data_IF_928951873909
#
_entry.id   IF_928951873909
#
_cell.length_a   1.000
_cell.length_b   1.000
_cell.length_c   1.000
_cell.angle_alpha   90.00
_cell.angle_beta   90.00
_cell.angle_gamma   90.00
#
_symmetry.space_group_name_H-M   'P 1'
#
loop_
_entity.id
_entity.type
_entity.pdbx_description
1 polymer ?
#
# COMPACT_ATOMS: atom_id res chain seq x y z
N UNK A 1 -19.56 -6.00 -7.92
CA UNK A 1 -19.80 -5.03 -6.65
C UNK A 1 -18.99 -4.14 -6.39
N UNK A 2 -17.71 -4.42 -6.25
CA UNK A 2 -16.46 -3.17 -6.34
C UNK A 2 -16.20 -2.03 -7.71
N UNK A 3 -16.04 -3.64 -8.57
CA UNK A 3 -16.30 -2.57 -10.01
C UNK A 3 -16.72 -1.91 -10.37
N UNK A 4 -17.78 -2.40 -10.20
CA UNK A 4 -19.24 -1.30 -10.09
C UNK A 4 -19.75 0.13 -9.64
N UNK A 5 -18.92 -0.42 -8.33
CA UNK A 5 -18.99 1.10 -7.45
C UNK A 5 -18.27 2.11 -7.78
N UNK A 6 -17.16 1.28 -8.38
CA UNK A 6 -15.55 2.33 -8.77
C UNK A 6 -16.30 2.62 -10.70
N UNK A 7 -16.77 2.45 -10.95
CA UNK A 7 -17.48 3.00 -12.09
C UNK A 7 -18.43 4.21 -12.14
N UNK A 8 -19.38 3.54 -11.24
CA UNK A 8 -20.57 4.71 -10.87
C UNK A 8 -20.28 5.81 -9.61
N UNK A 9 -19.20 5.99 -9.56
CA UNK A 9 -18.61 7.00 -8.13
C UNK A 9 -18.90 8.41 -8.85
N UNK A 10 -19.16 9.42 -8.36
CA UNK A 10 -19.43 10.34 -8.71
C UNK A 10 -17.60 10.88 -8.85
N UNK A 11 -17.75 11.97 -9.68
CA UNK A 11 -16.04 12.43 -10.06
C UNK A 11 -16.14 13.47 -8.76
N UNK A 12 -15.56 13.09 -7.78
CA UNK A 12 -15.07 14.17 -6.83
C UNK A 12 -13.08 14.51 -7.00
N UNK A 13 -12.91 15.12 -5.92
CA UNK A 13 -11.90 16.00 -6.04
C UNK A 13 -10.58 15.27 -5.09
N UNK A 14 -11.71 13.77 -4.63
CA UNK A 14 -10.91 12.69 -3.95
C UNK A 14 -10.41 11.82 -4.75
N UNK A 15 -9.31 10.87 -3.74
CA UNK A 15 -8.74 9.70 -4.51
C UNK A 15 -9.39 8.61 -4.51
N UNK A 16 -9.93 8.03 -5.46
CA UNK A 16 -10.70 6.54 -5.46
C UNK A 16 -9.29 5.44 -4.72
N UNK A 17 -9.56 4.91 -4.00
CA UNK A 17 -8.33 3.85 -3.64
C UNK A 17 -9.56 3.02 -3.18
N UNK A 18 -8.98 1.17 -3.35
CA UNK A 18 -9.01 0.24 -3.08
C UNK A 18 -8.74 -0.36 -2.07
N UNK A 19 -8.43 -1.02 -0.73
CA UNK A 19 -7.93 -1.94 -0.11
C UNK A 19 -8.10 -3.23 -0.38
N UNK A 20 -6.64 -3.75 -1.01
CA UNK A 20 -7.31 -5.40 -1.69
C UNK A 20 -6.47 -6.48 -0.33
N UNK A 21 -7.18 -7.75 -0.69
CA UNK A 21 -6.63 -8.99 0.67
C UNK A 21 -5.00 -9.08 0.60
N UNK A 22 -4.44 -9.07 1.31
CA UNK A 22 -2.87 -9.60 1.89
C UNK A 22 -2.08 -10.37 1.07
N UNK A 23 -1.69 -10.24 -0.22
CA UNK A 23 -1.08 -11.09 -1.02
C UNK A 23 -0.08 -11.79 -0.10
N UNK A 24 0.22 -11.83 1.32
CA UNK A 24 1.42 -12.56 2.34
C UNK A 24 0.12 -13.84 2.75
N UNK A 25 -1.27 -13.43 2.99
CA UNK A 25 -1.71 -14.15 3.44
C UNK A 25 -2.58 -15.28 2.52
N UNK A 26 -3.39 -14.67 1.39
CA UNK A 26 -3.96 -15.43 0.30
C UNK A 26 -3.70 -14.76 -1.05
N UNK A 27 -2.41 -15.48 -1.73
CA UNK A 27 -2.12 -15.22 -2.81
C UNK A 27 -2.99 -14.96 -4.09
N UNK A 28 -3.95 -16.05 -4.14
CA UNK A 28 -4.89 -16.62 -4.95
C UNK A 28 -6.09 -14.93 -4.38
N UNK A 29 -6.63 -15.27 -3.95
CA UNK A 29 -7.66 -14.15 -2.94
C UNK A 29 -6.86 -12.53 -3.69
N UNK A 30 -5.46 -12.22 -3.70
CA UNK A 30 -5.17 -10.88 -3.69
C UNK A 30 -5.28 -10.50 -5.52
N UNK A 31 -4.87 -12.13 -6.01
CA UNK A 31 -4.93 -11.92 -7.34
C UNK A 31 -6.54 -11.86 -8.04
N UNK A 32 -7.54 -12.46 -7.47
CA UNK A 32 -8.58 -11.92 -7.90
C UNK A 32 -8.95 -10.78 -7.86
N UNK A 33 -8.71 -10.06 -6.43
CA UNK A 33 -9.30 -8.52 -6.47
C UNK A 33 -8.45 -7.94 -7.32
N UNK A 34 -7.25 -7.84 -7.69
CA UNK A 34 -6.54 -6.99 -8.60
C UNK A 34 -7.02 -7.41 -10.01
N UNK A 35 -7.66 -8.85 -10.52
CA UNK A 35 -8.45 -9.00 -11.99
C UNK A 35 -9.72 -7.76 -12.00
N UNK A 36 -10.38 -8.10 -10.48
CA UNK A 36 -11.31 -7.39 -10.75
C UNK A 36 -11.25 -5.34 -10.68
N UNK A 37 -10.08 -5.24 -9.87
CA UNK A 37 -9.95 -3.54 -9.86
C UNK A 37 -9.15 -3.17 -10.96
N UNK A 38 -7.96 -3.59 -11.07
CA UNK A 38 -7.38 -3.30 -12.02
C UNK A 38 -7.40 -2.85 -13.36
N UNK A 39 -9.01 -3.63 -13.95
CA UNK A 39 -9.15 -2.94 -15.55
C UNK A 39 -10.17 -1.83 -15.38
N UNK A 40 -10.33 -1.22 -14.22
CA UNK A 40 -11.51 -0.24 -13.88
C UNK A 40 -10.09 1.41 -14.69
N UNK A 41 -10.83 2.27 -15.46
CA UNK A 41 -10.47 3.82 -15.63
C UNK A 41 -10.25 4.70 -14.10
N UNK A 42 -11.31 4.14 -13.13
CA UNK A 42 -11.21 4.99 -12.31
C UNK A 42 -10.49 5.01 -11.26
N UNK A 43 -9.65 3.80 -11.35
CA UNK A 43 -8.80 3.50 -9.61
C UNK A 43 -7.54 4.34 -10.18
N UNK A 44 -7.55 5.49 -8.76
CA UNK A 44 -6.09 5.64 -8.82
C UNK A 44 -5.39 5.29 -8.07
N UNK A 45 -5.76 4.21 -6.80
CA UNK A 45 -4.60 3.76 -5.84
C UNK A 45 -5.20 2.71 -5.79
N UNK A 46 -4.14 1.94 -4.90
CA UNK A 46 -4.44 0.62 -4.09
C UNK A 46 -3.95 0.81 -2.88
N UNK A 47 -4.10 0.42 -1.77
CA UNK A 47 -3.95 0.17 -0.31
C UNK A 47 -3.57 -1.26 -0.12
N UNK A 48 -2.07 -1.53 -0.23
CA UNK A 48 -1.87 -3.36 0.11
C UNK A 48 -1.37 -3.24 1.80
N UNK A 49 -2.43 -3.72 2.59
CA UNK A 49 -2.27 -4.73 3.43
C UNK A 49 -1.15 -5.28 3.82
N UNK A 50 -0.13 -5.60 5.13
CA UNK A 50 0.65 -6.52 5.75
C UNK A 50 1.57 -6.99 4.75
N UNK A 51 2.52 -5.36 4.14
CA UNK A 51 3.23 -5.40 3.69
C UNK A 51 4.63 -5.94 3.96
N UNK A 52 5.29 -7.55 3.96
CA UNK A 52 5.93 -8.19 4.44
C UNK A 52 7.43 -8.39 3.71
N UNK A 53 7.23 -8.04 2.50
CA UNK A 53 7.90 -8.30 1.18
C UNK A 53 8.44 -7.25 -0.06
N UNK A 54 9.32 -7.30 -0.41
CA UNK A 54 9.15 -6.59 -1.86
C UNK A 54 8.50 -7.53 -3.01
N UNK A 55 8.07 -8.84 -3.06
CA UNK A 55 7.62 -9.68 -3.79
C UNK A 55 5.91 -9.32 -3.64
N UNK A 56 5.76 -8.81 -2.29
CA UNK A 56 3.84 -8.27 -2.22
C UNK A 56 3.67 -7.37 -3.61
N UNK A 57 4.69 -6.23 -3.42
CA UNK A 57 4.81 -5.25 -4.24
C UNK A 57 4.81 -5.47 -5.84
N UNK A 58 5.84 -5.87 -6.41
CA UNK A 58 5.96 -6.57 -7.50
C UNK A 58 4.76 -7.12 -8.02
N UNK A 59 3.92 -8.09 -7.13
CA UNK A 59 3.04 -8.81 -7.84
C UNK A 59 1.61 -8.01 -8.34
N UNK A 60 1.49 -6.35 -7.63
CA UNK A 60 0.76 -5.59 -8.42
C UNK A 60 1.51 -5.11 -9.52
N UNK A 61 2.67 -4.83 -9.36
CA UNK A 61 3.79 -4.21 -10.63
C UNK A 61 3.23 -5.22 -11.78
N UNK A 62 3.67 -6.51 -11.96
CA UNK A 62 3.22 -7.22 -12.70
C UNK A 62 1.74 -7.10 -12.90
N UNK A 63 0.81 -7.13 -12.05
CA UNK A 63 -0.42 -7.71 -12.79
C UNK A 63 -1.00 -6.17 -13.73
N UNK A 64 -0.15 -4.79 -13.01
CA UNK A 64 -0.83 -3.66 -13.69
C UNK A 64 0.15 -3.61 -15.50
N UNK A 65 1.19 -4.14 -15.46
CA UNK A 65 1.43 -4.50 -16.90
C UNK A 65 1.15 -4.74 -18.04
N UNK A 66 -0.32 -5.67 -18.09
CA UNK A 66 -1.54 -6.16 -18.75
C UNK A 66 -2.40 -4.95 -18.87
N UNK A 67 -2.08 -3.50 -18.09
CA UNK A 67 -3.58 -2.91 -18.54
C UNK A 67 -2.56 -1.55 -18.96
N UNK A 68 -3.42 -1.18 -20.31
CA UNK A 68 -3.22 0.51 -21.00
C UNK A 68 -3.43 1.88 -20.13
N UNK A 69 -4.20 1.84 -19.42
CA UNK A 69 -4.83 2.56 -18.28
C UNK A 69 -3.90 3.29 -17.31
N UNK A 70 -2.99 2.10 -17.19
CA UNK A 70 -1.63 2.68 -16.03
C UNK A 70 -0.33 3.10 -17.28
N UNK A 71 0.14 4.60 -16.81
CA UNK A 71 0.81 4.82 -17.69
C UNK A 71 1.76 5.67 -16.81
N UNK A 72 2.89 6.47 -17.49
CA UNK A 72 4.00 7.51 -16.49
C UNK A 72 3.18 8.08 -16.19
N UNK A 73 2.41 8.93 -16.98
CA UNK A 73 1.65 10.06 -16.66
C UNK A 73 0.97 10.16 -15.59
N UNK A 74 0.27 8.94 -15.35
CA UNK A 74 -0.98 8.57 -14.70
C UNK A 74 -0.45 7.30 -14.12
N UNK A 75 0.40 6.88 -13.14
CA UNK A 75 0.71 5.49 -12.63
C UNK A 75 -0.55 5.07 -11.65
N UNK A 76 -0.47 3.85 -11.11
CA UNK A 76 -1.37 3.55 -9.87
C UNK A 76 -0.43 4.18 -8.58
N UNK A 77 -1.28 4.12 -7.97
CA UNK A 77 -0.61 4.93 -6.76
C UNK A 77 -0.72 3.69 -5.64
N UNK A 78 0.31 3.13 -5.26
CA UNK A 78 0.43 2.19 -3.93
C UNK A 78 0.59 3.15 -2.69
N UNK A 79 -0.62 2.74 -1.53
CA UNK A 79 -0.24 3.01 -0.66
C UNK A 79 0.15 1.67 0.27
N UNK A 80 1.21 1.72 1.12
CA UNK A 80 1.81 0.07 1.90
C UNK A 80 1.40 0.79 3.13
N UNK A 81 0.62 -0.42 4.09
CA UNK A 81 0.20 -0.44 5.23
C UNK A 81 1.12 -1.17 6.40
N UNK A 82 1.64 -0.84 6.81
CA UNK A 82 2.52 -1.08 8.36
C UNK A 82 1.81 -1.50 9.43
N UNK A 83 1.83 -3.00 9.25
CA UNK A 83 0.42 -3.45 10.04
C UNK A 83 1.55 -4.47 11.13
N UNK A 84 2.92 -4.43 11.53
CA UNK A 84 3.74 -5.79 12.51
C UNK A 84 4.69 -4.97 12.39
N UNK A 85 5.61 -5.24 13.80
CA UNK A 85 6.92 -5.11 13.78
C UNK A 85 7.89 -5.41 13.01
N UNK A 86 7.50 -6.59 12.18
CA UNK A 86 8.78 -7.11 11.52
C UNK A 86 8.70 -5.89 9.97
N UNK A 87 7.00 -5.29 9.24
CA UNK A 87 7.22 -4.43 8.54
C UNK A 87 7.59 -3.63 8.89
N UNK A 88 7.32 -2.72 9.84
CA UNK A 88 7.68 -1.45 10.29
C UNK A 88 9.60 -1.59 10.37
N UNK A 89 10.57 -2.25 10.65
CA UNK A 89 11.64 -2.31 11.23
C UNK A 89 12.17 -2.59 9.62
N UNK A 90 11.79 -3.47 8.83
CA UNK A 90 12.51 -4.07 7.23
C UNK A 90 11.96 -2.98 6.57
N UNK A 91 11.25 -2.29 6.55
CA UNK A 91 10.56 -1.17 5.43
C UNK A 91 12.11 -0.54 4.24
N UNK A 92 12.66 0.14 5.19
CA UNK A 92 13.59 -0.01 4.28
C UNK A 92 14.60 -0.71 3.38
N UNK A 93 14.53 -2.07 3.99
CA UNK A 93 15.09 -2.79 3.21
C UNK A 93 13.78 -3.13 2.10
N UNK A 94 12.95 -3.32 2.05
CA UNK A 94 11.83 -3.74 1.44
C UNK A 94 11.71 -2.47 0.59
N UNK A 95 11.39 -1.03 0.67
CA UNK A 95 11.67 -0.11 -0.59
C UNK A 95 13.17 -0.50 -1.39
N UNK A 96 14.28 -0.53 -0.54
CA UNK A 96 15.39 -0.55 -2.04
C UNK A 96 15.25 -1.79 -2.60
N UNK A 97 14.85 -2.78 -1.89
CA UNK A 97 14.89 -4.14 -2.81
C UNK A 97 13.97 -3.75 -3.96
N UNK A 98 12.59 -3.05 -3.81
CA UNK A 98 11.58 -2.78 -5.05
C UNK A 98 12.04 -2.13 -5.63
N UNK A 99 13.02 -1.06 -5.72
CA UNK A 99 13.32 -0.08 -5.58
C UNK A 99 14.31 -0.17 -6.97
N UNK A 100 15.10 -1.45 -7.17
CA UNK A 100 15.82 -2.07 -7.89
C UNK A 100 14.95 -2.41 -9.35
N UNK A 101 13.65 -3.19 -8.88
CA UNK A 101 12.98 -3.42 -9.81
C UNK A 101 12.06 -2.27 -10.49
N UNK A 102 11.63 -1.48 -9.37
CA UNK A 102 11.14 -0.72 -9.97
C UNK A 102 11.34 0.32 -11.67
N UNK A 103 12.84 0.31 -11.77
CA UNK A 103 13.55 0.08 -13.36
C UNK A 103 12.28 -0.02 -14.35
N UNK A 104 11.92 -1.18 -14.08
CA UNK A 104 11.02 -2.05 -14.97
C UNK A 104 9.96 -1.44 -15.07
N UNK A 105 8.96 -1.50 -14.01
CA UNK A 105 7.33 -0.81 -13.84
C UNK A 105 7.33 0.86 -13.22
N UNK A 106 8.04 1.42 -13.56
CA UNK A 106 7.70 2.45 -13.25
C UNK A 106 6.59 3.99 -13.79
N UNK A 107 6.48 3.38 -14.74
CA UNK A 107 5.86 3.65 -16.00
C UNK A 107 4.26 2.79 -15.39
N UNK A 108 4.43 2.05 -14.88
CA UNK A 108 3.00 1.60 -14.33
C UNK A 108 2.44 2.13 -12.91
N UNK A 109 3.51 2.13 -11.54
CA UNK A 109 3.11 2.09 -11.07
C UNK A 109 4.11 2.94 -10.10
N UNK A 110 3.79 3.44 -8.73
CA UNK A 110 4.66 4.55 -8.02
C UNK A 110 3.90 3.67 -6.70
N UNK A 111 5.13 3.60 -6.00
CA UNK A 111 4.64 4.11 -4.40
C UNK A 111 4.76 5.13 -3.92
N UNK A 112 3.32 5.47 -3.28
CA UNK A 112 2.91 7.07 -2.68
C UNK A 112 3.30 7.64 -1.53
N UNK A 113 2.37 6.55 -0.51
CA UNK A 113 2.68 6.28 0.78
C UNK A 113 2.65 5.19 1.56
N UNK A 114 3.48 5.49 2.62
CA UNK A 114 3.53 4.52 3.87
C UNK A 114 2.20 4.82 4.78
N UNK A 115 1.45 3.89 5.09
CA UNK A 115 0.16 4.02 5.95
C UNK A 115 0.08 3.13 7.72
N UNK A 116 0.26 4.05 8.75
CA UNK A 116 0.21 3.62 9.74
C UNK A 116 -1.26 2.87 10.54
N UNK A 117 -1.20 1.61 10.36
CA UNK A 117 -2.20 0.60 10.75
C UNK A 117 -2.18 0.31 12.26
N UNK A 118 -2.21 0.98 13.12
CA UNK A 118 -2.52 1.05 14.47
C UNK A 118 -2.91 -0.39 15.21
N UNK A 119 -3.98 -0.36 14.55
CA UNK A 119 -5.03 -1.36 15.25
C UNK A 119 -4.24 -2.64 15.04
N UNK A 120 -4.03 -3.16 14.12
CA UNK A 120 -3.08 -4.41 13.66
C UNK A 120 -1.99 -4.82 14.13
N UNK A 121 -1.10 -3.37 14.18
CA UNK A 121 0.35 -3.63 14.64
C UNK A 121 0.41 -4.00 16.09
N UNK A 122 -1.03 -2.58 16.96
CA UNK A 122 -1.01 -3.33 18.55
C UNK A 122 -0.98 -4.89 18.25
N UNK A 123 -2.03 -5.46 17.72
CA UNK A 123 -2.40 -7.38 18.12
C UNK A 123 -1.19 -7.67 17.51
N UNK A 124 -0.13 -7.71 16.62
CA UNK A 124 1.16 -8.07 16.14
C UNK A 124 1.86 -7.94 17.52
N UNK A 125 1.85 -6.78 18.13
CA UNK A 125 3.02 -6.66 19.16
C UNK A 125 3.02 -6.55 20.44
N UNK A 126 1.57 -7.24 20.78
CA UNK A 126 1.29 -7.69 22.48
C UNK A 126 0.81 -6.01 23.14
N UNK A 127 1.10 -5.16 22.43
CA UNK A 127 1.09 -3.81 22.91
C UNK A 127 -0.67 -3.00 23.46
N UNK A 128 -0.27 -3.28 24.51
CA UNK A 128 -2.00 -3.17 25.14
C UNK A 128 -2.83 -2.08 24.37
N UNK A 129 -4.24 -1.44 24.35
CA UNK A 129 -4.76 -0.60 23.76
C UNK A 129 -4.68 0.11 25.40
N UNK A 130 -3.90 1.43 24.96
CA UNK A 130 -3.92 2.13 26.38
C UNK A 130 -4.56 3.65 25.66
N UNK A 131 -5.42 4.21 26.45
CA UNK A 131 -5.11 5.79 25.60
C UNK A 131 -4.00 6.66 25.91
N UNK A 132 -3.01 6.06 26.39
CA UNK A 132 -1.95 6.56 26.52
C UNK A 132 -1.30 6.75 25.18
N UNK A 133 -0.87 7.68 24.31
CA UNK A 133 -0.81 7.58 22.66
C UNK A 133 1.19 7.45 22.79
N UNK A 134 1.53 7.54 23.62
CA UNK A 134 3.08 7.22 24.16
C UNK A 134 3.68 5.85 23.60
N UNK A 135 2.36 4.42 24.10
CA UNK A 135 2.89 3.42 23.64
C UNK A 135 3.67 3.45 21.87
N UNK A 136 2.75 4.38 20.90
CA UNK A 136 2.82 4.46 19.43
C UNK A 136 4.19 4.80 19.54
N UNK A 137 4.47 5.92 19.98
CA UNK A 137 5.44 7.06 19.34
C UNK A 137 6.50 6.94 18.53
N UNK A 138 7.00 5.61 19.11
CA UNK A 138 8.11 5.18 18.22
C UNK A 138 7.52 4.58 16.90
N UNK A 139 6.55 3.87 17.16
CA UNK A 139 6.84 2.96 15.35
C UNK A 139 5.94 4.31 14.69
N UNK A 140 5.27 5.48 14.98
CA UNK A 140 4.95 6.56 13.87
C UNK A 140 6.40 7.44 14.20
N UNK A 141 6.62 7.73 14.64
CA UNK A 141 7.83 8.34 14.22
C UNK A 141 9.19 7.60 13.40
N UNK A 142 9.42 6.24 13.60
CA UNK A 142 9.63 5.84 13.02
C UNK A 142 9.41 5.41 11.09
N UNK A 143 8.12 5.06 11.39
CA UNK A 143 7.38 5.58 9.95
C UNK A 143 7.56 6.65 9.12
N UNK A 144 6.66 7.61 9.70
CA UNK A 144 7.70 9.12 9.27
C UNK A 144 8.39 9.67 8.81
N UNK A 145 9.67 9.09 9.50
CA UNK A 145 11.15 9.00 9.22
C UNK A 145 11.34 8.52 8.21
N UNK A 146 11.50 7.08 8.09
CA UNK A 146 11.07 6.47 6.66
C UNK A 146 10.55 6.69 5.72
N UNK A 147 9.89 7.14 5.84
CA UNK A 147 8.63 7.55 4.62
C UNK A 147 9.22 9.23 4.06
N UNK A 148 9.93 10.01 5.07
CA UNK A 148 10.54 11.06 4.25
C UNK A 148 11.93 10.80 3.54
N UNK A 149 12.59 9.68 4.50
CA UNK A 149 13.79 9.65 3.88
C UNK A 149 13.57 8.92 2.27
N UNK A 150 12.86 8.31 1.75
CA UNK A 150 12.19 7.40 0.57
C UNK A 150 11.45 8.89 -0.59
N UNK A 151 11.23 10.42 0.27
CA UNK A 151 10.18 10.81 -0.72
C UNK A 151 8.44 10.39 -0.38
N UNK A 152 8.48 9.49 0.52
CA UNK A 152 6.66 9.28 0.40
C UNK A 152 5.83 9.70 1.32
N UNK A 153 4.97 9.96 1.07
CA UNK A 153 3.62 10.61 2.11
C UNK A 153 4.01 9.58 3.11
N UNK A 154 3.50 9.86 4.65
CA UNK A 154 3.63 9.09 5.90
C UNK A 154 1.74 9.78 6.13
N UNK A 155 1.40 8.67 6.09
CA UNK A 155 -0.64 8.47 6.49
C UNK A 155 -0.53 8.19 8.25
N UNK A 156 -0.57 9.11 8.98
CA UNK A 156 -0.38 8.62 10.47
C UNK A 156 -1.85 9.40 10.95
N UNK A 157 -2.70 8.46 11.23
CA UNK A 157 -3.80 9.13 11.69
C UNK A 157 -3.50 9.44 13.35
N UNK A 158 -4.02 10.80 13.81
CA UNK A 158 -4.01 11.14 15.30
C UNK A 158 -4.67 10.09 16.40
#
# INVERSE_FOLDING_TARGET
MVHEALQCSTPTNAELAVRINAPSISPAVAQSDLDAVLPSERLQALVLPKVESAEDIELIARSAMNFSTYTKNSPLALVLSIESAASLLRMPAILEHISVRMATYHHKIRIAALMFASEDYCASTGIGRSRNVQSLLFPRAHLVTVAKAYGLQAIVRR
#
